data_IF_049705931146
#
_entry.id   IF_049705931146
#
_cell.length_a   1.000
_cell.length_b   1.000
_cell.length_c   1.000
_cell.angle_alpha   90.00
_cell.angle_beta   90.00
_cell.angle_gamma   90.00
#
_symmetry.space_group_name_H-M   'P 1'
#
loop_
_entity.id
_entity.type
_entity.pdbx_description
1 polymer ?
#
# COMPACT_ATOMS: atom_id res chain seq x y z
N UNK A 1 -2.90 -2.96 4.96
CA UNK A 1 -1.86 -3.10 4.72
C UNK A 1 -1.09 -3.78 5.76
N UNK A 2 -0.37 -4.75 5.62
CA UNK A 2 0.10 -5.33 6.91
C UNK A 2 1.59 -5.08 6.68
N UNK A 3 2.37 -4.57 7.97
CA UNK A 3 3.64 -4.50 7.62
C UNK A 3 4.11 -4.68 6.70
N UNK A 4 4.18 -5.85 6.11
CA UNK A 4 5.05 -6.92 5.07
C UNK A 4 4.57 -6.15 3.31
N UNK A 5 3.41 -5.58 3.33
CA UNK A 5 2.65 -5.20 2.20
C UNK A 5 3.18 -3.48 2.30
N UNK A 6 3.23 -2.75 3.53
CA UNK A 6 3.54 -1.49 3.61
C UNK A 6 5.16 -1.34 2.65
N UNK A 7 6.23 -2.21 3.59
CA UNK A 7 7.56 -2.41 2.90
C UNK A 7 7.73 -2.95 1.43
N UNK A 8 6.89 -3.60 0.63
CA UNK A 8 6.28 -3.88 -0.61
C UNK A 8 5.94 -2.47 -1.10
N UNK A 9 5.15 -2.11 -0.69
CA UNK A 9 4.76 -0.80 -1.67
C UNK A 9 5.14 0.55 -0.99
N UNK A 10 6.28 0.04 -0.27
CA UNK A 10 7.24 1.51 -0.49
C UNK A 10 8.12 1.52 -1.25
N UNK A 11 8.54 0.12 -1.41
CA UNK A 11 9.48 -0.15 -2.68
C UNK A 11 9.07 0.39 -4.27
N UNK A 12 7.74 0.12 -4.19
CA UNK A 12 7.28 1.01 -5.91
C UNK A 12 7.12 2.61 -5.39
N UNK A 13 6.25 2.87 -4.47
CA UNK A 13 6.19 4.13 -4.38
C UNK A 13 7.18 5.35 -4.48
N UNK A 14 8.60 5.16 -3.64
CA UNK A 14 9.38 5.50 -4.15
C UNK A 14 9.98 5.42 -5.62
N UNK A 15 9.45 4.61 -6.29
CA UNK A 15 10.53 4.78 -7.40
C UNK A 15 9.21 5.53 -8.72
N UNK A 16 7.79 5.18 -8.54
CA UNK A 16 7.07 5.42 -8.74
C UNK A 16 5.66 6.31 -7.80
N UNK A 17 5.57 7.44 -7.76
CA UNK A 17 5.00 8.38 -6.43
C UNK A 17 3.73 8.15 -6.83
N UNK A 18 2.94 7.99 -7.85
CA UNK A 18 1.85 7.36 -8.06
C UNK A 18 1.61 6.24 -7.89
N UNK A 19 2.47 4.89 -7.80
CA UNK A 19 2.16 3.23 -7.19
C UNK A 19 0.96 3.46 -6.11
N UNK A 20 0.03 2.94 -6.27
CA UNK A 20 -0.78 2.20 -5.49
C UNK A 20 -1.04 0.71 -5.09
N UNK A 21 -1.86 0.09 -3.81
CA UNK A 21 -1.76 -1.21 -3.81
C UNK A 21 -3.10 -1.41 -3.82
N UNK A 22 -3.62 -2.54 -4.34
CA UNK A 22 -5.34 -3.26 -4.49
C UNK A 22 -4.98 -3.94 -3.83
N UNK A 23 -5.79 -4.49 -2.14
CA UNK A 23 -6.09 -4.74 -1.99
C UNK A 23 -7.33 -5.77 -1.72
N UNK A 24 -7.73 -7.04 -2.39
CA UNK A 24 -8.65 -7.58 -2.47
C UNK A 24 -9.09 -8.58 -1.13
N UNK A 25 -10.41 -8.07 -0.80
CA UNK A 25 -11.06 -9.11 0.55
C UNK A 25 -12.45 -9.12 0.24
N UNK A 26 -12.47 -10.98 0.15
CA UNK A 26 -13.69 -11.71 -0.99
C UNK A 26 -14.74 -12.10 -0.06
N UNK A 27 -14.16 -12.16 1.07
CA UNK A 27 -14.49 -12.75 2.56
C UNK A 27 -15.34 -11.71 3.17
N UNK A 28 -15.24 -9.83 2.82
CA UNK A 28 -15.24 -9.14 3.84
C UNK A 28 -16.67 -9.02 3.24
N UNK A 29 -17.61 -8.90 4.12
CA UNK A 29 -19.29 -8.31 3.40
C UNK A 29 -19.40 -6.60 3.30
N UNK A 30 -18.41 -6.24 4.13
CA UNK A 30 -18.46 -5.01 3.97
C UNK A 30 -17.67 -4.15 3.07
N UNK A 31 -17.02 -4.46 2.55
CA UNK A 31 -15.93 -4.03 1.33
C UNK A 31 -14.85 -5.23 0.56
N UNK A 32 -15.02 -4.81 -0.83
CA UNK A 32 -14.50 -6.35 -1.48
C UNK A 32 -13.62 -6.20 -1.83
N UNK A 33 -13.02 -4.72 -1.43
CA UNK A 33 -11.65 -4.41 -2.14
C UNK A 33 -11.29 -3.22 -1.51
N UNK A 34 -9.66 -2.71 -1.61
CA UNK A 34 -9.87 -1.42 -1.58
C UNK A 34 -8.25 -1.10 -2.30
N UNK A 35 -8.19 0.14 -2.40
CA UNK A 35 -7.48 0.36 -3.38
C UNK A 35 -6.29 1.96 -2.17
N UNK A 36 -5.06 1.57 -2.09
CA UNK A 36 -4.39 2.31 -1.15
C UNK A 36 -3.34 2.99 -1.67
N UNK A 37 -2.79 4.08 -1.08
CA UNK A 37 -0.62 4.75 -1.42
C UNK A 37 -0.26 4.41 0.30
N UNK A 38 0.71 4.73 0.22
CA UNK A 38 1.33 5.00 1.51
C UNK A 38 1.27 6.89 1.58
N UNK A 39 0.87 7.28 3.24
CA UNK A 39 1.42 8.35 3.40
C UNK A 39 2.32 8.86 3.18
N UNK A 40 1.86 10.49 2.40
CA UNK A 40 3.45 10.98 2.21
C UNK A 40 3.12 12.76 2.39
N UNK A 41 4.31 13.08 3.06
CA UNK A 41 5.59 12.40 3.74
C UNK A 41 5.60 11.75 4.93
N UNK A 42 4.64 11.49 5.13
CA UNK A 42 4.59 11.11 6.98
C UNK A 42 5.00 9.67 6.65
N UNK A 43 3.65 8.59 6.40
CA UNK A 43 4.37 7.09 5.78
C UNK A 43 6.10 6.89 5.50
N UNK A 44 5.55 7.67 4.23
CA UNK A 44 6.95 7.22 3.67
C UNK A 44 8.44 7.38 4.17
N UNK A 45 8.20 8.18 5.51
CA UNK A 45 9.19 8.76 6.70
C UNK A 45 9.61 7.55 7.19
N UNK A 46 8.84 7.29 7.91
CA UNK A 46 8.88 6.21 9.05
C UNK A 46 9.10 5.02 8.14
N UNK A 47 8.38 4.80 7.00
CA UNK A 47 8.90 3.37 6.14
C UNK A 47 10.48 3.59 5.70
N UNK A 48 10.95 4.35 5.38
CA UNK A 48 12.13 4.99 4.75
C UNK A 48 13.17 4.62 6.14
N UNK A 49 13.10 4.99 7.39
CA UNK A 49 13.61 4.90 8.74
C UNK A 49 13.63 3.67 9.55
N UNK A 50 12.81 2.63 9.04
CA UNK A 50 12.99 1.53 9.43
C UNK A 50 14.23 0.84 9.04
N UNK A 51 14.72 -0.05 10.43
CA UNK A 51 15.90 -0.68 10.29
C UNK A 51 15.27 -2.33 10.32
N UNK A 52 14.10 -2.82 10.72
CA UNK A 52 13.63 -3.89 10.79
C UNK A 52 13.32 -4.75 10.03
N UNK A 53 14.42 -5.82 9.65
CA UNK A 53 14.93 -6.57 9.17
C UNK A 53 13.78 -7.59 8.73
N UNK A 54 13.49 -7.99 7.57
CA UNK A 54 12.50 -9.03 7.09
C UNK A 54 12.17 -9.90 7.60
N UNK A 55 12.67 -10.58 8.37
CA UNK A 55 12.70 -11.64 9.11
C UNK A 55 11.56 -11.66 10.60
N UNK A 56 11.12 -10.36 10.44
CA UNK A 56 10.25 -10.43 11.93
C UNK A 56 9.18 -9.56 11.44
N UNK A 57 7.89 -10.11 11.13
CA UNK A 57 6.69 -9.08 11.32
C UNK A 57 6.42 -8.47 12.40
N UNK A 58 6.48 -6.87 12.04
CA UNK A 58 6.64 -5.82 13.00
C UNK A 58 5.75 -4.78 13.22
N UNK A 59 5.37 -4.00 14.26
CA UNK A 59 4.34 -3.14 14.10
C UNK A 59 5.25 -1.81 13.66
N UNK A 60 5.02 -0.90 13.09
CA UNK A 60 5.37 0.55 12.64
C UNK A 60 4.93 1.33 13.96
N UNK A 61 5.89 2.52 14.18
CA UNK A 61 5.85 3.96 14.99
C UNK A 61 4.70 4.77 14.62
N UNK A 62 3.43 5.46 15.44
CA UNK A 62 2.96 6.00 14.98
C UNK A 62 3.42 7.40 13.89
N UNK A 63 2.94 7.98 13.26
CA UNK A 63 3.52 8.96 12.13
C UNK A 63 3.52 10.04 13.55
N UNK A 64 4.40 10.96 13.15
CA UNK A 64 4.68 12.67 13.89
C UNK A 64 3.43 13.09 14.21
N UNK A 65 2.97 13.00 13.28
CA UNK A 65 1.52 14.15 13.24
C UNK A 65 0.43 13.07 13.49
N UNK A 66 0.52 11.68 14.03
CA UNK A 66 -0.92 10.88 14.56
C UNK A 66 -1.54 10.45 13.28
N UNK A 67 -1.20 10.66 12.47
CA UNK A 67 -1.36 10.35 10.74
C UNK A 67 -1.18 8.93 10.53
N UNK A 68 -2.12 8.10 9.48
CA UNK A 68 -2.18 6.94 8.67
C UNK A 68 -0.85 6.48 8.34
N UNK A 69 -0.11 5.55 8.34
CA UNK A 69 1.23 5.56 7.66
C UNK A 69 0.43 4.90 5.84
N UNK A 70 -0.55 4.68 6.24
CA UNK A 70 -1.51 4.41 4.64
C UNK A 70 -2.56 4.71 4.61
N UNK A 71 -2.95 5.42 3.29
CA UNK A 71 -4.66 5.82 3.21
C UNK A 71 -5.12 5.70 1.97
N UNK A 72 -6.22 5.93 1.88
CA UNK A 72 -7.22 5.62 0.64
C UNK A 72 -6.41 6.45 -0.64
N UNK A 73 -6.08 6.11 -1.87
CA UNK A 73 -5.16 6.44 -2.99
C UNK A 73 -6.52 6.64 -3.92
N UNK A 74 -6.36 8.63 -3.69
CA UNK A 74 -7.49 9.34 -4.51
C UNK A 74 -6.97 9.82 -6.15
N UNK A 75 -5.96 9.32 -6.45
CA UNK A 75 -5.56 9.76 -7.10
C UNK A 75 -5.74 8.45 -8.93
N UNK A 76 -6.14 8.24 -8.77
CA UNK A 76 -6.83 6.38 -9.40
C UNK A 76 -8.52 6.82 -10.37
N UNK A 77 -8.73 6.73 -11.81
CA UNK A 77 -9.78 6.44 -11.94
C UNK A 77 -10.12 5.13 -12.27
N UNK A 78 -10.95 4.44 -12.55
CA UNK A 78 -12.09 3.18 -12.52
C UNK A 78 -12.80 3.20 -13.81
N UNK A 79 -12.28 2.18 -14.82
CA UNK A 79 -13.28 2.48 -16.04
C UNK A 79 -13.26 0.58 -16.45
N UNK A 80 -14.62 -0.05 -16.52
CA UNK A 80 -15.08 -0.88 -16.63
C UNK A 80 -14.81 -1.52 -18.21
N UNK A 81 -14.34 -0.72 -18.97
CA UNK A 81 -14.93 -0.46 -20.37
C UNK A 81 -13.01 -1.01 -21.02
N UNK A 82 -12.14 -1.29 -19.77
CA UNK A 82 -10.51 -1.38 -20.22
C UNK A 82 -10.49 -2.77 -20.59
N UNK A 83 -9.61 -3.27 -21.75
CA UNK A 83 -9.12 -4.30 -21.99
C UNK A 83 -8.11 -4.40 -20.96
N UNK A 84 -7.82 -5.15 -20.12
CA UNK A 84 -6.48 -5.66 -19.10
C UNK A 84 -6.10 -7.20 -20.17
N UNK A 85 -5.12 -7.70 -19.73
CA UNK A 85 -4.70 -9.23 -20.00
C UNK A 85 -3.96 -9.76 -18.89
N UNK A 86 -4.13 -11.05 -17.95
CA UNK A 86 -3.70 -11.79 -17.58
C UNK A 86 -2.91 -12.77 -17.70
N UNK A 87 -1.35 -12.64 -17.97
CA UNK A 87 -0.40 -13.27 -17.77
C UNK A 87 0.05 -14.44 -16.65
N UNK A 88 0.17 -15.53 -16.36
CA UNK A 88 0.34 -16.50 -15.56
C UNK A 88 1.08 -17.06 -15.77
N UNK A 89 2.50 -16.95 -14.91
CA UNK A 89 3.53 -17.61 -15.30
C UNK A 89 4.17 -18.68 -14.00
N UNK A 90 3.03 -19.30 -12.99
CA UNK A 90 3.34 -20.34 -12.03
C UNK A 90 3.35 -21.24 -12.73
#
# INVERSE_FOLDING_TARGET
MSSVDLHTQYSYQVMVPEAFAIVVAPTDNSRSYGIFRISDPSGMSVLKECQEKGSQFHSHKETVNGSPIYEHCTHVYTNSNLRFEIFDRR
#
